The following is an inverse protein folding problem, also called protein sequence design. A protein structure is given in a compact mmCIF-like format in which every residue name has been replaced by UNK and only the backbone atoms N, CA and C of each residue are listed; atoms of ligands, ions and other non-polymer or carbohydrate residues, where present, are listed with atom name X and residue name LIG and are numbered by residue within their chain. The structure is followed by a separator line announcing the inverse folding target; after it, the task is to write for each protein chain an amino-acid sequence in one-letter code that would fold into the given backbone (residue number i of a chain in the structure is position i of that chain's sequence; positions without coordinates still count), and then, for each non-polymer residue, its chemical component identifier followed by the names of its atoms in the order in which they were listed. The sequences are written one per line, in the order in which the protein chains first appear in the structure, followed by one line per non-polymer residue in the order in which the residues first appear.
data_IF_039704431279
#
_entry.id   IF_039704431279
#
_cell.length_a   1.000
_cell.length_b   1.000
_cell.length_c   1.000
_cell.angle_alpha   90.00
_cell.angle_beta   90.00
_cell.angle_gamma   90.00
#
_symmetry.space_group_name_H-M   'P 1'
#
loop_
_entity.id
_entity.type
_entity.pdbx_description
1 polymer ?
#
# COMPACT_ATOMS: atom_id res chain seq x y z
N UNK A 1 -4.93 -0.44 -1.52
CA UNK A 1 -4.38 0.31 -0.21
C UNK A 1 -5.25 1.92 0.00
N UNK A 2 -5.60 1.42 1.47
CA UNK A 2 -6.47 2.22 2.03
C UNK A 2 -5.65 3.36 3.30
N UNK A 3 -4.29 2.22 3.32
CA UNK A 3 -3.61 2.93 5.33
C UNK A 3 -2.52 3.81 5.23
N UNK A 4 -1.90 3.28 3.43
CA UNK A 4 -0.90 4.60 3.43
C UNK A 4 -1.20 5.80 3.10
N UNK A 5 -2.34 6.15 2.78
CA UNK A 5 -3.00 7.47 2.24
C UNK A 5 -3.53 8.51 3.72
N UNK A 6 -3.21 7.62 4.62
CA UNK A 6 -3.85 8.03 6.41
C UNK A 6 -2.77 8.70 6.79
N UNK A 7 -1.19 8.39 6.51
CA UNK A 7 -0.30 8.93 7.14
C UNK A 7 0.62 9.92 6.36
N UNK A 8 0.20 10.30 5.14
CA UNK A 8 0.63 11.43 4.33
C UNK A 8 1.71 11.10 3.54
N UNK A 9 1.88 10.28 3.66
CA UNK A 9 3.44 9.45 2.67
C UNK A 9 2.56 8.94 1.52
N UNK A 10 3.00 9.70 0.37
CA UNK A 10 3.02 8.66 -0.99
C UNK A 10 2.42 7.01 -1.43
N UNK A 11 1.24 6.79 -1.40
CA UNK A 11 1.31 5.27 -0.98
C UNK A 11 1.64 4.85 -2.62
N UNK A 12 2.86 4.65 -2.88
CA UNK A 12 3.22 3.31 -4.10
C UNK A 12 2.52 2.22 -4.20
N UNK A 13 1.46 2.21 -5.07
CA UNK A 13 1.55 0.73 -4.97
C UNK A 13 2.25 0.04 -6.01
N UNK A 14 3.15 -0.81 -5.33
CA UNK A 14 4.46 -1.78 -5.48
C UNK A 14 4.17 -2.93 -6.17
N UNK A 15 2.32 -3.48 -6.33
CA UNK A 15 2.16 -4.31 -7.21
C UNK A 15 2.17 -4.39 -8.14
N UNK A 16 2.04 -3.82 -9.23
CA UNK A 16 1.17 -3.97 -10.22
C UNK A 16 2.12 -3.06 -11.60
N UNK A 17 2.39 -2.25 -11.21
CA UNK A 17 3.71 -1.67 -12.00
C UNK A 17 4.99 -2.09 -12.53
N UNK A 18 5.56 -2.45 -11.34
CA UNK A 18 7.42 -2.94 -11.35
C UNK A 18 7.26 -3.95 -12.33
N UNK A 19 6.68 -5.51 -11.94
CA UNK A 19 6.55 -6.32 -12.87
C UNK A 19 6.41 -6.40 -14.47
N UNK A 20 6.17 -5.20 -14.73
CA UNK A 20 6.27 -5.12 -16.63
C UNK A 20 7.29 -3.91 -17.02
N UNK A 21 7.98 -3.23 -15.85
CA UNK A 21 8.70 -2.09 -16.64
C UNK A 21 10.06 -1.90 -16.34
N UNK A 22 10.55 -2.14 -15.18
CA UNK A 22 11.81 -2.45 -14.46
C UNK A 22 13.12 -3.03 -13.88
N UNK A 23 12.63 -4.26 -13.27
CA UNK A 23 13.26 -4.98 -12.47
C UNK A 23 13.26 -6.24 -13.74
N UNK A 24 15.31 -6.29 -13.96
CA UNK A 24 15.91 -7.32 -14.45
C UNK A 24 15.94 -8.57 -13.07
N UNK A 25 15.07 -9.53 -13.37
CA UNK A 25 14.59 -10.20 -12.43
C UNK A 25 15.38 -11.07 -11.88
N UNK A 26 16.56 -10.57 -11.00
CA UNK A 26 17.52 -11.71 -9.96
C UNK A 26 16.10 -11.95 -8.93
N UNK A 27 15.64 -13.68 -9.08
CA UNK A 27 14.82 -13.77 -7.86
C UNK A 27 15.87 -14.32 -6.71
N UNK A 28 16.09 -13.51 -6.00
CA UNK A 28 16.30 -13.79 -4.43
C UNK A 28 15.56 -14.19 -3.67
N UNK A 29 13.91 -14.75 -4.44
CA UNK A 29 13.26 -15.59 -3.54
C UNK A 29 12.16 -16.49 -4.45
N UNK A 30 12.94 -17.77 -5.04
CA UNK A 30 12.28 -18.60 -5.92
C UNK A 30 10.87 -19.30 -5.93
N UNK A 31 11.15 -18.87 -4.63
CA UNK A 31 9.39 -20.06 -4.24
C UNK A 31 8.33 -19.16 -3.58
N UNK A 32 8.19 -18.63 -3.63
CA UNK A 32 7.13 -17.45 -3.25
C UNK A 32 6.60 -17.21 -4.53
N UNK A 33 5.31 -16.31 -3.99
CA UNK A 33 4.59 -15.53 -5.52
C UNK A 33 5.38 -14.27 -6.02
N UNK A 34 5.81 -14.09 -6.98
CA UNK A 34 6.51 -12.86 -7.95
C UNK A 34 6.15 -11.90 -7.27
N UNK A 35 5.10 -11.40 -7.21
CA UNK A 35 5.00 -10.07 -6.34
C UNK A 35 5.24 -9.88 -5.08
N UNK A 36 5.14 -10.79 -3.94
CA UNK A 36 6.32 -10.61 -2.96
C UNK A 36 7.75 -10.68 -2.84
N UNK A 37 8.13 -10.98 -4.34
CA UNK A 37 9.64 -11.38 -4.87
C UNK A 37 9.98 -9.93 -4.92
N UNK A 38 9.07 -9.28 -5.67
CA UNK A 38 9.33 -8.15 -6.70
C UNK A 38 8.95 -6.67 -5.45
N UNK A 39 8.34 -7.06 -4.71
CA UNK A 39 7.86 -5.91 -3.44
C UNK A 39 9.15 -6.31 -2.75
N UNK A 40 9.81 -6.91 -2.06
CA UNK A 40 10.42 -6.94 -1.62
C UNK A 40 11.98 -6.39 -2.14
N UNK A 41 12.20 -7.18 -3.45
CA UNK A 41 13.29 -6.70 -4.55
C UNK A 41 13.36 -4.63 -3.96
N UNK A 42 12.14 -4.03 -4.37
CA UNK A 42 12.22 -2.81 -4.85
C UNK A 42 12.00 -2.17 -3.18
N UNK A 43 11.41 -2.82 -1.86
CA UNK A 43 11.78 -1.92 -1.08
C UNK A 43 13.23 -1.87 -0.95
N UNK A 44 13.79 -3.22 -0.90
CA UNK A 44 15.58 -3.53 -0.74
C UNK A 44 16.26 -2.39 -1.53
N UNK A 45 16.24 -1.92 -2.31
CA UNK A 45 17.31 -1.54 -3.73
C UNK A 45 16.20 0.40 -4.22
N UNK A 46 15.45 0.31 -3.83
CA UNK A 46 15.05 1.59 -4.18
C UNK A 46 15.42 2.71 -3.07
N UNK A 47 16.17 3.63 -3.34
CA UNK A 47 16.80 4.23 -2.58
C UNK A 47 15.30 5.94 -1.79
N UNK A 48 14.71 5.46 -3.02
CA UNK A 48 13.59 6.46 -2.50
C UNK A 48 12.24 6.06 -1.77
N UNK A 49 12.51 4.85 -1.84
CA UNK A 49 11.03 4.20 -0.23
C UNK A 49 11.53 3.86 0.99
N UNK A 50 10.85 5.02 2.31
CA UNK A 50 11.40 5.05 3.53
C UNK A 50 11.11 3.73 3.90
N UNK A 51 10.18 3.02 3.38
CA UNK A 51 9.26 2.30 4.41
C UNK A 51 8.42 1.11 3.46
N UNK A 52 8.08 0.01 4.22
CA UNK A 52 6.63 -1.07 3.52
C UNK A 52 5.97 -1.50 4.26
N UNK A 53 4.79 -1.71 4.31
CA UNK A 53 3.41 -1.54 4.88
C UNK A 53 3.02 -2.62 3.72
N UNK A 54 2.15 -4.22 4.42
CA UNK A 54 2.21 -5.38 3.60
C UNK A 54 1.00 -6.09 4.90
N UNK A 55 -0.43 -6.61 4.07
CA UNK A 55 -0.93 -7.39 4.72
C UNK A 55 -0.02 -8.89 5.06
N UNK A 56 -0.46 -9.46 6.25
CA UNK A 56 -0.45 -10.82 7.02
C UNK A 56 -1.77 -11.63 6.19
N UNK A 57 -2.25 -11.12 5.22
CA UNK A 57 -3.06 -11.87 3.98
C UNK A 57 -2.99 -13.62 3.49
N UNK A 58 -1.40 -13.64 3.22
CA UNK A 58 -0.96 -15.20 2.41
C UNK A 58 0.09 -15.55 3.08
N UNK A 59 0.15 -16.72 2.78
CA UNK A 59 2.06 -17.39 2.94
C UNK A 59 2.76 -16.43 2.65
N UNK A 60 2.91 -16.16 1.34
CA UNK A 60 4.30 -15.33 0.45
C UNK A 60 4.07 -13.97 1.18
N UNK A 61 3.01 -13.07 1.83
CA UNK A 61 3.13 -12.21 2.71
C UNK A 61 3.42 -12.35 3.68
N UNK A 62 3.35 -13.09 4.58
CA UNK A 62 4.28 -13.55 6.21
C UNK A 62 5.52 -13.87 5.90
N UNK A 63 6.23 -13.98 5.11
CA UNK A 63 8.04 -13.55 5.13
C UNK A 63 8.44 -12.40 4.79
N UNK A 64 7.32 -11.90 4.31
CA UNK A 64 7.83 -10.57 3.79
C UNK A 64 9.25 -9.54 4.69
N UNK A 65 8.71 -9.59 6.17
CA UNK A 65 9.36 -9.61 7.00
C UNK A 65 10.68 -9.48 7.06
N UNK A 66 10.75 -10.61 7.13
CA UNK A 66 12.36 -11.76 7.25
C UNK A 66 13.24 -10.94 6.46
N UNK A 67 12.82 -10.71 4.98
CA UNK A 67 13.38 -10.64 4.15
C UNK A 67 13.66 -9.12 3.92
N UNK A 68 13.50 -8.09 4.57
CA UNK A 68 13.06 -6.99 4.49
C UNK A 68 14.02 -6.55 5.87
N UNK A 69 14.15 -7.24 7.16
CA UNK A 69 14.59 -7.34 8.26
C UNK A 69 16.25 -6.30 8.53
N UNK A 70 17.21 -6.63 7.44
CA UNK A 70 18.18 -5.62 7.48
C UNK A 70 18.10 -4.43 6.41
N UNK A 71 16.96 -4.18 6.20
CA UNK A 71 17.24 -2.82 5.09
C UNK A 71 16.92 -1.48 6.10
N UNK A 72 17.34 -1.46 7.09
CA UNK A 72 17.11 0.02 7.64
C UNK A 72 15.90 0.64 7.58
N UNK A 73 14.68 0.60 6.60
CA UNK A 73 13.39 0.62 6.36
C UNK A 73 12.38 0.77 7.26
N UNK A 74 11.75 1.49 7.05
CA UNK A 74 10.34 1.33 7.98
C UNK A 74 9.74 -0.08 7.77
N UNK A 75 8.94 -0.77 8.57
CA UNK A 75 8.71 -2.34 8.30
C UNK A 75 7.46 -2.53 9.51
N UNK A 76 6.02 -2.35 8.60
CA UNK A 76 4.75 -3.20 9.57
C UNK A 76 3.64 -4.23 8.86
N UNK A 77 3.78 -5.06 9.41
CA UNK A 77 3.01 -5.92 9.11
C UNK A 77 1.65 -5.56 9.53
N UNK A 78 0.61 -5.89 8.35
CA UNK A 78 -0.43 -5.46 9.30
C UNK A 78 -1.10 -7.03 9.36
N UNK A 79 -1.93 -7.40 10.89
CA UNK A 79 -2.65 -8.32 10.77
C UNK A 79 -3.98 -7.97 9.92
N UNK A 80 -4.49 -8.93 9.14
CA UNK A 80 -6.20 -9.38 8.36
C UNK A 80 -6.30 -10.19 9.33
N UNK A 81 -7.91 -9.92 10.00
CA UNK A 81 -8.59 -10.67 10.50
C UNK A 81 -9.21 -11.78 9.20
N UNK A 82 -9.51 -13.47 9.32
CA UNK A 82 -9.95 -13.72 8.67
C UNK A 82 -11.64 -14.18 9.05
N UNK A 83 -11.83 -13.96 10.03
CA UNK A 83 -13.35 -13.73 10.53
C UNK A 83 -14.13 -12.23 10.16
N UNK A 84 -15.37 -12.19 10.60
CA UNK A 84 -15.95 -10.82 9.55
C UNK A 84 -16.84 -10.42 10.95
N UNK A 85 -16.91 -10.93 11.94
CA UNK A 85 -17.43 -10.65 13.37
C UNK A 85 -17.41 -9.06 13.88
N UNK A 86 -18.36 -8.82 14.64
CA UNK A 86 -17.46 -7.80 15.96
C UNK A 86 -16.28 -7.94 16.20
N UNK A 87 -16.19 -9.22 16.80
CA UNK A 87 -14.31 -8.95 17.04
C UNK A 87 -13.30 -9.09 16.45
N UNK A 88 -13.54 -9.54 14.91
CA UNK A 88 -12.55 -9.05 13.90
C UNK A 88 -12.72 -7.52 13.62
N UNK A 89 -13.90 -6.78 14.10
CA UNK A 89 -13.95 -5.41 13.85
C UNK A 89 -12.89 -4.73 14.72
N UNK A 90 -13.12 -4.79 16.02
CA UNK A 90 -12.34 -3.86 16.85
C UNK A 90 -10.67 -4.86 17.02
N UNK A 91 -10.39 -6.04 16.30
CA UNK A 91 -9.05 -6.17 16.46
C UNK A 91 -8.06 -5.61 15.32
N UNK A 92 -9.11 -5.13 14.28
CA UNK A 92 -8.53 -4.53 12.76
C UNK A 92 -8.58 -3.41 13.36
N UNK A 93 -8.71 -2.60 14.24
CA UNK A 93 -9.49 -0.72 14.74
C UNK A 93 -8.40 -0.98 15.59
N UNK A 94 -8.34 -1.80 16.53
CA UNK A 94 -6.45 -1.79 17.32
C UNK A 94 -4.99 -2.25 16.24
N UNK A 95 -5.21 -2.45 15.55
CA UNK A 95 -4.45 -2.88 14.42
C UNK A 95 -3.95 -2.03 13.76
N UNK A 96 -4.71 -1.13 13.33
CA UNK A 96 -4.59 0.21 12.46
C UNK A 96 -4.39 1.72 13.79
N UNK A 97 -4.37 1.15 14.72
CA UNK A 97 -3.99 1.85 16.32
C UNK A 97 -2.40 1.94 16.57
N UNK A 98 -2.44 0.38 16.34
CA UNK A 98 -0.81 0.12 16.25
C UNK A 98 -0.34 0.42 14.94
N UNK A 99 -0.43 0.23 14.17
CA UNK A 99 0.18 1.18 12.51
C UNK A 99 0.08 2.31 12.73
N UNK A 100 -0.66 3.35 13.29
CA UNK A 100 -0.77 5.01 13.44
C UNK A 100 0.51 5.06 14.12
N UNK A 101 0.72 4.59 15.51
CA UNK A 101 2.19 5.01 16.43
C UNK A 101 3.04 3.86 16.37
N UNK A 102 3.37 3.30 15.54
CA UNK A 102 4.34 2.95 14.71
C UNK A 102 5.26 3.75 13.51
N UNK A 103 4.52 4.72 12.54
CA UNK A 103 4.85 5.63 12.14
C UNK A 103 5.02 6.50 12.85
N UNK A 104 4.36 7.06 13.64
CA UNK A 104 4.31 8.31 14.46
C UNK A 104 6.01 8.53 14.97
N UNK A 105 5.91 7.27 15.97
CA UNK A 105 7.50 6.72 16.51
C UNK A 105 8.55 6.74 15.14
N UNK A 106 8.02 5.84 14.02
CA UNK A 106 9.53 5.69 12.90
C UNK A 106 9.82 7.21 12.69
N UNK A 107 8.91 7.94 12.26
CA UNK A 107 8.99 9.27 11.25
C UNK A 107 9.17 10.40 11.80
N UNK A 108 8.92 10.14 13.21
CA UNK A 108 9.14 11.69 14.37
C UNK A 108 7.85 12.62 13.90
N UNK A 109 6.53 11.73 13.24
CA UNK A 109 5.61 12.43 12.82
C UNK A 109 4.56 12.90 13.64
N UNK A 110 3.49 13.44 14.03
CA UNK A 110 2.15 13.38 13.91
C UNK A 110 0.83 13.20 13.45
N UNK A 111 0.28 12.35 13.61
CA UNK A 111 -1.35 12.31 12.01
C UNK A 111 -2.58 12.59 12.99
N UNK A 112 -2.96 13.68 12.99
CA UNK A 112 -3.95 14.63 13.58
C UNK A 112 -5.38 14.82 12.13
N UNK A 113 -5.14 14.86 11.58
CA UNK A 113 -6.41 15.13 10.76
C UNK A 113 -6.79 13.98 9.70
N UNK A 114 -7.13 13.02 10.39
CA UNK A 114 -7.48 11.77 10.19
C UNK A 114 -8.85 11.80 9.76
N UNK A 115 -9.83 12.60 10.29
CA UNK A 115 -11.19 12.75 9.51
C UNK A 115 -10.93 13.60 7.97
N UNK A 116 -10.39 13.96 7.53
CA UNK A 116 -10.13 15.31 6.65
C UNK A 116 -9.07 14.28 5.60
N UNK A 117 -8.81 12.89 5.82
CA UNK A 117 -7.92 11.95 5.16
C UNK A 117 -8.79 11.00 4.80
N UNK A 118 -9.93 10.60 5.53
CA UNK A 118 -11.61 9.79 5.61
C UNK A 118 -11.96 10.26 4.25
N UNK A 119 -12.51 11.79 4.50
CA UNK A 119 -13.14 12.34 3.41
C UNK A 119 -12.73 12.20 2.31
N UNK A 120 -11.50 12.59 1.93
CA UNK A 120 -10.48 12.91 0.67
C UNK A 120 -10.48 11.25 -0.15
N UNK A 121 -9.99 10.23 1.21
CA UNK A 121 -10.21 8.53 0.47
C UNK A 121 -12.07 8.09 0.01
N UNK A 122 -12.86 8.68 0.59
CA UNK A 122 -13.99 8.41 -0.07
C UNK A 122 -14.05 9.34 -0.66
N UNK A 123 -13.79 10.81 -1.22
CA UNK A 123 -14.34 10.81 -2.66
C UNK A 123 -13.61 10.74 -3.76
N UNK A 124 -12.24 10.12 -3.21
CA UNK A 124 -11.19 9.12 -4.70
C UNK A 124 -12.13 7.94 -4.69
N UNK A 125 -12.63 6.97 -4.34
CA UNK A 125 -13.47 6.00 -4.17
C UNK A 125 -14.64 6.04 -4.74
N UNK A 126 -15.46 7.64 -4.13
CA UNK A 126 -16.38 7.58 -5.22
C UNK A 126 -16.52 7.83 -6.65
N UNK A 127 -14.92 8.63 -7.03
CA UNK A 127 -14.52 8.87 -8.43
C UNK A 127 -14.30 7.45 -9.33
N UNK A 128 -12.93 7.15 -8.73
CA UNK A 128 -13.04 6.01 -9.36
C UNK A 128 -14.16 4.95 -9.82
N UNK A 129 -14.97 4.65 -8.99
CA UNK A 129 -16.42 3.42 -9.04
C UNK A 129 -17.32 4.03 -10.41
N UNK A 130 -17.54 5.30 -10.52
CA UNK A 130 -17.84 6.53 -11.64
C UNK A 130 -17.32 5.48 -12.86
N UNK A 131 -15.53 5.74 -12.81
CA UNK A 131 -14.71 5.17 -14.33
C UNK A 131 -15.03 3.72 -14.43
N UNK A 132 -15.22 2.91 -12.88
CA UNK A 132 -15.85 1.52 -13.59
C UNK A 132 -17.12 1.27 -13.40
N UNK A 133 -18.40 2.37 -13.22
CA UNK A 133 -19.61 2.04 -14.45
C UNK A 133 -19.68 2.21 -15.81
N UNK A 134 -18.97 3.26 -16.01
CA UNK A 134 -19.04 4.01 -17.13
C UNK A 134 -17.68 3.24 -18.15
N UNK A 135 -16.89 1.89 -17.78
CA UNK A 135 -15.67 1.63 -18.18
C UNK A 135 -16.06 1.57 -19.99
N UNK A 136 -16.70 0.83 -20.52
CA UNK A 136 -17.32 1.12 -21.66
C UNK A 136 -16.88 2.06 -22.46
N UNK A 137 -17.38 3.65 -22.17
CA UNK A 137 -16.99 4.48 -22.95
C UNK A 137 -15.64 5.38 -22.71
N UNK A 138 -14.93 4.41 -21.68
CA UNK A 138 -12.90 4.97 -21.56
C UNK A 138 -12.38 4.06 -22.52
N UNK A 139 -11.58 4.49 -23.73
CA UNK A 139 -10.14 3.86 -23.73
C UNK A 139 -9.53 3.46 -22.42
N UNK A 140 -9.42 2.12 -22.41
CA UNK A 140 -8.38 1.32 -21.39
C UNK A 140 -7.03 1.67 -20.95
N UNK A 141 -6.59 1.92 -22.06
CA UNK A 141 -5.38 2.76 -22.22
C UNK A 141 -5.10 4.08 -21.31
N UNK A 142 -6.30 5.08 -21.47
CA UNK A 142 -6.20 6.23 -20.86
C UNK A 142 -6.59 6.26 -19.54
N UNK A 143 -7.47 5.22 -19.38
CA UNK A 143 -7.59 4.84 -17.63
C UNK A 143 -6.55 4.78 -17.09
N UNK A 144 -5.84 3.59 -17.24
CA UNK A 144 -4.94 3.00 -16.82
C UNK A 144 -3.55 3.94 -16.69
N UNK A 145 -3.03 5.13 -17.55
CA UNK A 145 -2.46 6.52 -17.24
C UNK A 145 -2.97 7.22 -16.47
N UNK A 146 -4.14 8.04 -16.16
CA UNK A 146 -4.97 8.54 -15.39
C UNK A 146 -4.00 7.78 -14.13
N UNK A 147 -4.93 6.45 -13.68
CA UNK A 147 -4.50 5.76 -12.26
C UNK A 147 -3.41 5.85 -11.65
N UNK A 148 -1.95 5.64 -13.09
CA UNK A 148 -0.62 5.34 -12.44
C UNK A 148 -0.59 6.60 -11.98
N UNK A 149 -0.69 7.88 -12.96
CA UNK A 149 -0.41 9.60 -12.55
C UNK A 149 -0.78 10.26 -10.95
N UNK A 150 -2.10 9.02 -10.78
CA UNK A 150 -2.85 9.46 -9.51
C UNK A 150 -1.98 9.03 -8.47
N UNK A 151 -1.44 7.82 -8.79
CA UNK A 151 -0.68 6.74 -7.76
C UNK A 151 0.17 7.44 -7.20
N UNK A 152 0.81 7.96 -8.03
CA UNK A 152 2.25 8.70 -8.09
C UNK A 152 2.18 9.81 -6.90
N UNK A 153 0.88 10.61 -6.88
CA UNK A 153 0.74 11.64 -5.96
C UNK A 153 0.45 11.69 -4.62
N UNK A 154 0.68 12.23 -4.15
CA UNK A 154 0.00 12.70 -2.40
C UNK A 154 -1.19 12.71 -2.61
N UNK A 155 -1.76 12.02 -1.30
CA UNK A 155 -3.79 11.53 -1.58
C UNK A 155 -4.31 13.12 -1.73
N UNK A 156 -3.87 14.55 -1.27
CA UNK A 156 -4.82 15.66 -1.73
C UNK A 156 -4.58 16.40 -3.18
N UNK A 157 -3.41 15.59 -4.12
CA UNK A 157 -3.23 16.39 -5.63
C UNK A 157 -3.66 14.94 -6.26
N UNK A 158 -4.13 13.60 -5.85
CA UNK A 158 -4.95 12.58 -7.00
C UNK A 158 -6.16 13.67 -7.27
N UNK A 159 -6.23 13.04 -8.68
CA UNK A 159 -7.33 13.92 -9.24
C UNK A 159 -8.01 13.07 -10.29
#
# INVERSE_FOLDING_TARGET
MKLLAISGFVPEQICDVVRFTQYGGERNIAHYCGYASDFVSQVINDSNISGAVFPKSCDSCRIIDSYLENSEKFRFQIAVPARQDEFAVEYLAAEYNRYKNAIEQYFEVEISNVRDRIIGINERNIAIRKVYDELEQYKYSDYIKQIHRNLVLPLNEQK
#
